data_IF_293460806998
#
_entry.id   IF_293460806998
#
_cell.length_a   1.000
_cell.length_b   1.000
_cell.length_c   1.000
_cell.angle_alpha   90.00
_cell.angle_beta   90.00
_cell.angle_gamma   90.00
#
_symmetry.space_group_name_H-M   'P 1'
#
loop_
_entity.id
_entity.type
_entity.pdbx_description
1 polymer ?
#
# COMPACT_ATOMS: atom_id res chain seq x y z
N UNK A 1 9.37 10.56 2.57
CA UNK A 1 9.90 10.25 1.04
C UNK A 1 10.28 9.22 0.28
N UNK A 2 9.26 9.10 -1.27
CA UNK A 2 9.55 7.71 -1.70
C UNK A 2 10.14 7.38 -2.44
N UNK A 3 10.44 6.85 -2.71
CA UNK A 3 12.10 5.89 -3.55
C UNK A 3 11.30 5.91 -5.27
N UNK A 4 11.21 6.96 -6.48
CA UNK A 4 10.17 6.95 -7.25
C UNK A 4 11.18 6.53 -8.49
N UNK A 5 12.66 6.18 -8.45
CA UNK A 5 13.29 5.51 -9.31
C UNK A 5 14.17 4.20 -8.52
N UNK A 6 14.35 3.25 -9.28
CA UNK A 6 14.81 1.90 -9.20
C UNK A 6 16.20 2.63 -8.38
N UNK A 7 16.78 2.17 -7.17
CA UNK A 7 18.62 2.60 -6.99
C UNK A 7 19.08 1.85 -7.70
N UNK A 8 18.96 0.58 -8.67
CA UNK A 8 19.50 -0.30 -9.44
C UNK A 8 20.07 0.02 -10.71
N UNK A 9 18.94 0.03 -11.26
CA UNK A 9 18.61 0.32 -12.98
C UNK A 9 17.81 1.53 -13.36
N UNK A 10 17.66 2.34 -12.54
CA UNK A 10 17.08 4.00 -13.06
C UNK A 10 15.81 4.11 -13.58
N UNK A 11 14.84 2.39 -13.96
CA UNK A 11 13.79 3.01 -14.36
C UNK A 11 12.72 3.81 -13.10
N UNK A 12 11.60 4.14 -13.80
CA UNK A 12 10.48 4.76 -12.78
C UNK A 12 9.48 3.30 -12.10
N UNK A 13 9.91 4.16 -10.95
CA UNK A 13 8.69 2.87 -9.99
C UNK A 13 7.10 3.11 -9.99
N UNK A 14 6.50 2.34 -9.96
CA UNK A 14 4.80 3.07 -10.36
C UNK A 14 4.91 3.91 -8.92
N UNK A 15 4.14 4.15 -8.72
CA UNK A 15 2.94 5.20 -7.71
C UNK A 15 3.03 4.39 -6.64
N UNK A 16 2.88 4.55 -5.29
CA UNK A 16 3.31 4.00 -4.11
C UNK A 16 1.90 3.79 -3.87
N UNK A 17 1.50 2.86 -3.34
CA UNK A 17 -0.09 2.04 -3.12
C UNK A 17 0.20 2.90 -1.28
N UNK A 18 1.35 3.26 -0.91
CA UNK A 18 0.89 3.39 0.49
C UNK A 18 0.31 4.20 0.96
N UNK A 19 -0.31 5.29 0.19
CA UNK A 19 -1.38 6.46 0.91
C UNK A 19 -2.46 5.36 0.44
N UNK A 20 -3.24 4.66 -0.56
CA UNK A 20 -4.48 3.88 -0.24
C UNK A 20 -4.31 2.90 0.45
N UNK A 21 -3.57 2.61 1.28
CA UNK A 21 -3.63 1.42 2.33
C UNK A 21 -3.60 1.90 3.83
N UNK A 22 -2.92 3.36 3.81
CA UNK A 22 -3.53 3.89 4.78
C UNK A 22 -4.91 4.46 4.85
N UNK A 23 -5.16 5.54 3.54
CA UNK A 23 -6.68 5.39 3.25
C UNK A 23 -7.91 4.70 3.90
N UNK A 24 -7.25 3.01 3.64
CA UNK A 24 -8.37 2.06 3.98
C UNK A 24 -8.68 1.73 5.22
N UNK A 25 -7.27 1.50 5.89
CA UNK A 25 -7.16 1.44 7.10
C UNK A 25 -7.98 2.16 8.11
N UNK A 26 -8.05 3.47 7.90
CA UNK A 26 -8.81 4.47 8.82
C UNK A 26 -10.17 4.48 8.49
N UNK A 27 -10.57 4.05 6.81
CA UNK A 27 -11.72 3.63 6.75
C UNK A 27 -12.70 2.00 7.47
N UNK A 28 -11.55 1.61 7.84
CA UNK A 28 -12.12 0.60 8.17
C UNK A 28 -11.77 0.38 10.11
N UNK A 29 -11.51 1.97 10.47
CA UNK A 29 -11.69 1.89 11.48
C UNK A 29 -10.20 1.83 12.41
N UNK A 30 -8.85 1.46 11.62
CA UNK A 30 -7.48 1.35 12.02
C UNK A 30 -6.62 2.74 11.91
N UNK A 31 -6.44 3.14 13.09
CA UNK A 31 -6.00 4.70 12.75
C UNK A 31 -4.35 4.78 13.40
N UNK A 32 -3.93 2.59 13.63
CA UNK A 32 -2.71 2.59 13.92
C UNK A 32 -1.92 1.61 13.04
N UNK A 33 -1.14 1.69 12.21
CA UNK A 33 -0.86 1.13 11.34
C UNK A 33 0.18 -0.32 11.66
N UNK A 34 0.30 -0.52 13.16
CA UNK A 34 1.23 -1.06 14.27
C UNK A 34 0.38 -1.93 14.78
N UNK A 35 -0.83 -1.91 14.69
CA UNK A 35 -2.04 -2.82 15.63
C UNK A 35 -2.54 -3.93 15.07
N UNK A 36 -2.08 -4.98 16.24
CA UNK A 36 -2.37 -6.20 15.65
C UNK A 36 -4.30 -7.09 15.38
N UNK A 37 -4.48 -6.01 15.35
CA UNK A 37 -6.24 -6.56 14.69
C UNK A 37 -5.88 -6.38 13.10
N UNK A 38 -4.70 -5.58 12.67
CA UNK A 38 -5.38 -5.05 10.92
C UNK A 38 -5.19 -6.84 10.50
N UNK A 39 -6.13 -6.96 9.30
CA UNK A 39 -6.39 -7.85 8.59
C UNK A 39 -5.36 -8.60 8.20
N UNK A 40 -4.89 -9.83 7.81
CA UNK A 40 -3.68 -10.42 7.19
C UNK A 40 -3.88 -9.61 5.82
N UNK A 41 -4.87 -9.78 5.00
CA UNK A 41 -5.01 -9.22 3.90
C UNK A 41 -3.97 -8.04 3.52
N UNK A 42 -4.01 -7.15 4.47
CA UNK A 42 -3.24 -6.08 4.59
C UNK A 42 -2.12 -5.96 4.88
N UNK A 43 -1.34 -6.99 5.72
CA UNK A 43 -0.31 -7.38 5.99
C UNK A 43 0.73 -8.20 4.86
N UNK A 44 0.05 -8.71 3.85
CA UNK A 44 0.55 -9.85 2.53
C UNK A 44 0.33 -9.21 1.63
N UNK A 45 0.81 -9.58 0.58
CA UNK A 45 1.30 -9.16 -0.82
C UNK A 45 -0.62 -9.40 -1.52
N UNK A 46 -1.57 -10.10 -1.01
CA UNK A 46 -2.90 -10.57 -1.34
C UNK A 46 -3.01 -8.87 -1.60
N UNK A 47 -3.26 -7.66 -0.19
CA UNK A 47 -3.61 -6.72 -0.40
C UNK A 47 -3.19 -5.26 -1.51
N UNK A 48 -1.58 -5.80 -1.97
CA UNK A 48 -1.04 -5.03 -3.23
C UNK A 48 -1.58 -5.83 -4.35
N UNK A 49 -1.29 -6.83 -4.77
CA UNK A 49 -2.04 -7.36 -5.89
C UNK A 49 -3.85 -7.07 -6.07
N UNK A 50 -4.40 -7.18 -4.99
CA UNK A 50 -6.42 -6.80 -5.19
C UNK A 50 -5.87 -5.00 -5.19
N UNK A 51 -5.40 -4.24 -4.77
CA UNK A 51 -5.36 -2.72 -4.95
C UNK A 51 -4.70 -2.56 -5.87
N UNK A 52 -4.14 -3.07 -6.54
CA UNK A 52 -3.90 -2.74 -8.10
C UNK A 52 -5.04 -2.84 -9.35
N UNK A 53 -6.18 -3.57 -8.87
CA UNK A 53 -7.38 -3.56 -9.54
C UNK A 53 -8.27 -2.37 -9.44
N UNK A 54 -8.14 -1.25 -8.09
CA UNK A 54 -9.15 -0.54 -7.60
C UNK A 54 -8.06 0.92 -8.24
N UNK A 55 -7.04 0.92 -7.81
CA UNK A 55 -6.26 2.06 -8.34
C UNK A 55 -5.69 2.73 -9.69
N UNK A 56 -6.79 2.33 -11.20
CA UNK A 56 -6.89 2.30 -12.12
C UNK A 56 -8.17 2.83 -12.56
N UNK A 57 -8.49 4.28 -12.05
CA UNK A 57 -10.04 5.34 -12.42
C UNK A 57 -9.25 6.67 -12.92
#
# INVERSE_FOLDING_TARGET
>A
MLISFCPWCGERLPLSKRDLWFDKLEKLGFDNPYDDNIPEEFQSEKWYNHSAKEGFK
#
